data_IF_038068148721
#
_entry.id   IF_038068148721
#
_cell.length_a   1.000
_cell.length_b   1.000
_cell.length_c   1.000
_cell.angle_alpha   90.00
_cell.angle_beta   90.00
_cell.angle_gamma   90.00
#
_symmetry.space_group_name_H-M   'P 1'
#
loop_
_entity.id
_entity.type
_entity.pdbx_description
1 polymer ?
#
# COMPACT_ATOMS: atom_id res chain seq x y z
N UNK A 1 11.92 -22.77 2.93
CA UNK A 1 11.03 -22.69 4.28
C UNK A 1 11.00 -20.99 4.84
N UNK A 2 12.45 -20.29 5.09
CA UNK A 2 12.47 -19.15 5.60
C UNK A 2 12.03 -18.10 4.85
N UNK A 3 12.48 -18.20 3.37
CA UNK A 3 12.59 -17.35 2.30
C UNK A 3 10.63 -17.10 2.28
N UNK A 4 9.84 -18.45 2.21
CA UNK A 4 8.68 -18.62 1.62
C UNK A 4 7.80 -17.99 2.96
N UNK A 5 8.05 -17.78 4.02
CA UNK A 5 7.52 -17.33 5.06
C UNK A 5 7.63 -15.38 5.02
N UNK A 6 8.84 -15.42 5.16
CA UNK A 6 8.82 -13.93 4.83
C UNK A 6 8.25 -13.32 3.49
N UNK A 7 8.61 -13.77 2.43
CA UNK A 7 7.46 -13.53 1.11
C UNK A 7 5.76 -13.40 1.64
N UNK A 8 5.33 -14.46 1.94
CA UNK A 8 4.27 -14.46 2.51
C UNK A 8 3.38 -13.63 3.23
N UNK A 9 4.18 -13.21 4.29
CA UNK A 9 4.26 -12.57 5.48
C UNK A 9 4.05 -11.09 4.97
N UNK A 10 4.81 -11.04 3.79
CA UNK A 10 4.78 -9.78 2.94
C UNK A 10 4.24 -9.05 2.08
N UNK A 11 3.27 -10.42 1.89
CA UNK A 11 2.34 -10.11 0.79
C UNK A 11 0.81 -10.08 1.47
N UNK A 12 0.50 -11.04 2.69
CA UNK A 12 -0.35 -10.89 3.53
C UNK A 12 -0.49 -9.08 4.27
N UNK A 13 0.83 -9.00 4.35
CA UNK A 13 0.45 -6.92 4.94
C UNK A 13 0.22 -6.63 3.72
N UNK A 14 0.89 -6.45 2.56
CA UNK A 14 0.36 -5.56 1.44
C UNK A 14 -1.00 -6.04 1.17
N UNK A 15 -1.72 -7.09 1.29
CA UNK A 15 -2.57 -7.31 0.79
C UNK A 15 -3.78 -6.78 1.74
N UNK A 16 -3.09 -6.66 2.64
CA UNK A 16 -4.54 -6.17 3.93
C UNK A 16 -4.66 -4.93 3.84
N UNK A 17 -3.43 -4.10 3.61
CA UNK A 17 -3.39 -2.46 3.29
C UNK A 17 -3.88 -1.96 2.20
N UNK A 18 -3.96 -3.16 0.84
CA UNK A 18 -4.91 -2.97 -0.13
C UNK A 18 -6.64 -2.76 -0.23
N UNK A 19 -6.65 -3.69 0.88
CA UNK A 19 -8.20 -3.92 1.45
C UNK A 19 -8.09 -2.77 2.03
N UNK A 20 -7.62 -2.10 2.78
CA UNK A 20 -7.89 -1.36 3.74
C UNK A 20 -8.11 0.44 2.67
N UNK A 21 -7.18 0.24 2.09
CA UNK A 21 -8.00 1.25 0.68
C UNK A 21 -8.64 1.26 -0.06
N UNK A 22 -8.80 0.08 -0.50
CA UNK A 22 -10.76 0.14 -1.08
C UNK A 22 -11.91 0.24 0.17
N UNK A 23 -11.88 -0.50 1.06
CA UNK A 23 -12.75 0.11 1.99
C UNK A 23 -13.20 0.99 2.73
N UNK A 24 -12.32 2.04 2.86
CA UNK A 24 -12.08 2.84 3.62
C UNK A 24 -12.30 4.01 2.55
N UNK A 25 -12.51 4.01 1.03
CA UNK A 25 -12.23 5.30 0.01
C UNK A 25 -13.11 6.03 0.05
N UNK A 26 -14.29 4.77 0.10
CA UNK A 26 -15.83 5.82 0.22
C UNK A 26 -15.94 6.49 1.26
N UNK A 27 -15.56 6.18 2.47
CA UNK A 27 -15.75 6.78 3.90
C UNK A 27 -15.08 8.27 3.90
N UNK A 28 -14.26 8.18 3.66
CA UNK A 28 -12.62 8.85 3.52
C UNK A 28 -13.31 10.36 2.99
N UNK A 29 -13.47 9.65 1.16
CA UNK A 29 -14.12 10.80 0.29
C UNK A 29 -15.55 11.24 0.60
N UNK A 30 -16.41 10.84 1.47
CA UNK A 30 -17.35 11.80 2.15
C UNK A 30 -17.63 12.16 3.67
N UNK A 31 -16.05 12.36 3.95
CA UNK A 31 -15.79 12.71 5.05
C UNK A 31 -15.19 14.40 4.80
N UNK A 32 -14.85 14.43 3.56
CA UNK A 32 -14.05 15.88 3.13
C UNK A 32 -15.79 17.06 3.40
N UNK A 33 -15.27 18.40 3.45
CA UNK A 33 -16.46 18.97 3.37
C UNK A 33 -16.54 20.01 2.98
N UNK A 34 -15.72 20.09 1.89
CA UNK A 34 -14.94 21.96 1.16
C UNK A 34 -14.60 21.06 0.03
N UNK A 35 -15.04 19.95 -0.47
CA UNK A 35 -13.97 19.30 -1.77
C UNK A 35 -15.27 19.34 -3.06
N UNK A 36 -14.67 19.73 -4.60
CA UNK A 36 -15.48 19.89 -5.37
C UNK A 36 -15.90 18.00 -5.71
N UNK A 37 -16.57 18.05 -6.56
CA UNK A 37 -17.57 16.80 -6.92
C UNK A 37 -16.68 16.51 -7.95
N UNK A 38 -15.58 16.69 -9.08
CA UNK A 38 -14.98 16.24 -9.48
C UNK A 38 -13.49 15.98 -8.99
N UNK A 39 -13.01 16.52 -8.17
CA UNK A 39 -11.98 16.22 -7.18
C UNK A 39 -12.11 14.97 -6.54
N UNK A 40 -13.50 14.86 -5.88
CA UNK A 40 -13.52 13.57 -5.29
C UNK A 40 -14.42 12.48 -6.25
N UNK A 41 -14.02 13.09 -7.29
CA UNK A 41 -14.36 11.35 -8.21
C UNK A 41 -12.99 11.11 -9.20
N UNK A 42 -12.01 11.82 -9.12
CA UNK A 42 -9.99 11.77 -8.86
C UNK A 42 -9.77 10.87 -8.07
N UNK A 43 -9.82 11.53 -6.55
CA UNK A 43 -9.04 11.06 -5.38
C UNK A 43 -9.93 9.68 -5.25
N UNK A 44 -11.20 9.37 -5.32
CA UNK A 44 -12.07 8.14 -5.49
C UNK A 44 -11.59 6.93 -6.09
N UNK A 45 -10.85 7.38 -7.50
CA UNK A 45 -10.15 6.45 -8.72
C UNK A 45 -8.97 5.98 -7.92
N UNK A 46 -8.11 7.41 -7.86
CA UNK A 46 -6.88 7.09 -7.28
C UNK A 46 -6.35 6.19 -6.41
N UNK A 47 -7.35 6.38 -5.04
CA UNK A 47 -7.44 5.59 -3.82
C UNK A 47 -7.69 4.25 -4.00
N UNK A 48 -8.62 4.12 -5.00
CA UNK A 48 -8.82 2.37 -5.65
C UNK A 48 -7.25 1.87 -6.58
N UNK A 49 -6.67 2.67 -7.55
CA UNK A 49 -5.66 2.66 -8.11
C UNK A 49 -4.86 1.59 -6.97
N UNK A 50 -4.49 2.22 -6.10
CA UNK A 50 -3.47 2.30 -5.38
C UNK A 50 -3.86 1.17 -4.52
N UNK A 51 -5.18 1.28 -3.76
CA UNK A 51 -5.50 -0.40 -3.35
C UNK A 51 -5.21 -1.65 -4.45
N UNK A 52 -5.72 -1.48 -5.52
CA UNK A 52 -5.49 -2.50 -6.89
C UNK A 52 -4.25 -2.98 -6.65
N UNK A 53 -3.44 -1.84 -6.64
CA UNK A 53 -1.78 -1.91 -7.22
C UNK A 53 -1.22 -2.88 -5.74
N UNK A 54 -1.53 -2.35 -5.03
CA UNK A 54 -1.27 -3.16 -3.39
C UNK A 54 -1.83 -4.67 -3.49
N UNK A 55 -3.12 -5.09 -4.18
CA UNK A 55 -3.69 -6.48 -4.02
C UNK A 55 -2.90 -7.35 -5.33
N UNK A 56 -2.97 -6.59 -6.38
CA UNK A 56 -1.37 -6.93 -7.73
C UNK A 56 -0.67 -7.54 -7.18
N UNK A 57 0.20 -6.81 -6.60
CA UNK A 57 1.77 -7.07 -5.63
C UNK A 57 1.71 -7.99 -4.85
N UNK A 58 1.00 -8.05 -3.62
CA UNK A 58 0.28 -9.47 -2.83
C UNK A 58 0.23 -10.33 -3.39
N UNK A 59 -1.00 -10.87 -4.36
CA UNK A 59 -1.15 -11.89 -4.98
C UNK A 59 -0.07 -12.45 -6.03
N UNK A 60 0.59 -11.16 -6.39
CA UNK A 60 1.74 -12.17 -7.41
C UNK A 60 2.68 -12.47 -6.51
N UNK A 61 2.73 -12.08 -5.47
CA UNK A 61 3.86 -12.84 -4.72
C UNK A 61 3.85 -13.86 -3.91
N UNK A 62 2.45 -14.06 -3.51
CA UNK A 62 1.79 -15.84 -3.25
C UNK A 62 2.25 -16.31 -4.32
N UNK A 63 1.36 -16.00 -5.65
CA UNK A 63 1.95 -17.13 -6.73
C UNK A 63 3.20 -17.53 -6.80
N UNK A 64 4.27 -16.54 -7.08
CA UNK A 64 5.74 -16.86 -7.02
C UNK A 64 6.01 -17.57 -5.51
N UNK A 65 5.31 -17.74 -4.65
CA UNK A 65 5.46 -18.47 -3.32
C UNK A 65 5.29 -20.00 -3.52
N UNK A 66 3.94 -20.13 -3.92
CA UNK A 66 3.42 -21.56 -3.80
C UNK A 66 3.68 -22.02 -4.79
N UNK A 67 4.07 -21.68 -5.78
CA UNK A 67 4.39 -22.33 -7.18
C UNK A 67 6.00 -23.30 -6.85
N UNK A 68 6.79 -22.40 -6.08
CA UNK A 68 8.08 -22.73 -5.57
C UNK A 68 8.75 -21.98 -6.42
N UNK A 69 8.50 -21.20 -7.17
CA UNK A 69 9.52 -20.28 -8.02
C UNK A 69 10.04 -19.54 -7.28
N UNK A 70 10.70 -19.41 -6.12
CA UNK A 70 11.30 -18.52 -5.65
C UNK A 70 13.03 -18.30 -5.56
N UNK A 71 13.25 -19.35 -6.47
CA UNK A 71 14.65 -19.44 -6.60
C UNK A 71 14.62 -19.09 -8.14
N UNK A 72 13.86 -18.54 -9.12
CA UNK A 72 14.16 -18.92 -10.31
C UNK A 72 14.49 -17.20 -10.65
N UNK A 73 15.30 -16.90 -11.75
CA UNK A 73 15.81 -16.05 -11.76
C UNK A 73 14.98 -14.34 -12.29
N UNK A 74 13.66 -14.87 -12.94
CA UNK A 74 12.68 -14.25 -13.29
C UNK A 74 11.75 -13.82 -11.98
N UNK A 75 11.86 -15.11 -11.34
CA UNK A 75 11.29 -14.48 -9.97
C UNK A 75 11.65 -13.01 -8.76
N UNK A 76 12.98 -13.60 -8.97
CA UNK A 76 14.37 -12.46 -7.82
C UNK A 76 14.16 -11.10 -8.97
N UNK A 77 13.83 -10.94 -10.05
CA UNK A 77 13.86 -9.85 -10.56
C UNK A 77 12.17 -9.36 -10.60
N UNK A 78 11.11 -10.10 -10.13
CA UNK A 78 10.35 -9.52 -10.02
C UNK A 78 9.99 -9.41 -8.64
N UNK A 79 10.26 -10.32 -7.50
CA UNK A 79 10.29 -9.44 -6.17
C UNK A 79 11.39 -8.16 -6.28
N UNK A 80 12.27 -8.04 -6.53
CA UNK A 80 13.12 -6.98 -6.57
C UNK A 80 12.03 -5.62 -7.39
N UNK A 81 11.61 -5.29 -8.53
CA UNK A 81 11.39 -4.60 -9.05
C UNK A 81 9.55 -4.43 -8.12
N UNK A 82 9.21 -5.23 -7.35
CA UNK A 82 8.28 -4.91 -6.65
C UNK A 82 8.34 -4.18 -5.34
N UNK A 83 9.82 -5.09 -4.48
CA UNK A 83 10.67 -3.70 -4.16
C UNK A 83 10.43 -2.58 -3.91
N UNK A 84 10.92 -2.37 -5.29
CA UNK A 84 11.28 -1.07 -5.34
C UNK A 84 9.94 -0.08 -5.94
N UNK A 85 9.32 -0.45 -6.44
CA UNK A 85 7.57 0.09 -6.83
C UNK A 85 6.99 0.31 -4.95
N UNK A 86 7.07 -0.62 -4.07
CA UNK A 86 6.87 -0.39 -2.84
C UNK A 86 6.87 0.79 -2.23
N UNK A 87 8.99 0.82 -2.44
CA UNK A 87 9.78 2.00 -1.68
C UNK A 87 9.06 3.54 -2.38
N UNK A 88 9.18 3.40 -3.35
CA UNK A 88 8.47 4.72 -4.51
C UNK A 88 7.41 5.28 -3.58
N UNK A 89 6.26 4.20 -3.75
CA UNK A 89 5.20 4.13 -3.21
C UNK A 89 5.13 4.84 -1.47
N UNK A 90 5.54 4.10 -1.02
CA UNK A 90 6.21 4.77 0.65
C UNK A 90 6.39 6.02 0.83
N UNK A 91 7.93 6.10 -0.18
CA UNK A 91 7.65 7.21 -0.04
C UNK A 91 7.28 8.74 -0.42
N UNK A 92 6.43 8.68 -1.32
CA UNK A 92 5.49 9.88 -2.14
C UNK A 92 4.22 9.70 -0.83
N UNK A 93 3.74 8.45 -0.52
CA UNK A 93 2.85 8.54 0.65
C UNK A 93 3.31 9.42 1.88
N UNK A 94 4.91 8.92 2.35
CA UNK A 94 5.24 9.71 3.49
C UNK A 94 5.49 11.57 2.62
N UNK A 95 5.98 11.76 1.69
CA UNK A 95 5.77 12.84 1.53
C UNK A 95 4.46 13.76 1.17
N UNK A 96 3.57 12.82 0.73
CA UNK A 96 2.21 13.50 1.37
C UNK A 96 1.92 13.88 2.86
N UNK A 97 1.89 12.74 3.36
CA UNK A 97 1.96 13.48 4.77
C UNK A 97 2.39 14.48 5.76
N UNK A 98 4.00 14.46 4.82
CA UNK A 98 4.40 15.81 4.88
C UNK A 98 4.65 17.07 5.13
N UNK A 99 3.88 16.84 3.38
CA UNK A 99 3.71 18.69 3.04
C UNK A 99 1.91 18.65 3.54
N UNK A 100 1.24 17.55 4.03
CA UNK A 100 -0.04 17.87 4.56
C UNK A 100 -0.05 18.37 5.71
N UNK A 101 -0.79 19.34 6.07
CA UNK A 101 -1.29 19.62 7.67
C UNK A 101 -2.69 19.14 7.96
N UNK A 102 -2.54 18.46 8.49
CA UNK A 102 -3.81 18.11 9.05
C UNK A 102 -5.17 18.95 9.26
N UNK A 103 -4.52 20.12 10.15
CA UNK A 103 -5.70 21.02 10.46
C UNK A 103 -6.30 21.77 9.22
N UNK A 104 -5.28 21.80 8.18
CA UNK A 104 -5.86 22.37 7.15
C UNK A 104 -7.15 21.48 6.14
N UNK A 105 -6.98 20.24 5.99
CA UNK A 105 -7.95 19.15 5.85
C UNK A 105 -9.53 19.63 6.35
N UNK A 106 -10.29 20.27 5.46
CA UNK A 106 -11.70 20.09 6.05
C UNK A 106 -12.57 18.70 5.85
N UNK A 107 -12.07 18.29 7.15
CA UNK A 107 -12.92 17.26 7.41
C UNK A 107 -13.54 16.88 8.47
N UNK A 108 -14.86 16.23 8.71
CA UNK A 108 -15.78 15.79 9.96
C UNK A 108 -14.65 15.34 10.63
N UNK A 109 -14.81 15.73 12.32
CA UNK A 109 -14.64 15.07 13.20
C UNK A 109 -13.54 14.01 13.18
N UNK A 110 -14.36 12.89 13.08
CA UNK A 110 -14.43 11.26 13.51
C UNK A 110 -13.60 10.94 12.60
N UNK A 111 -13.44 11.70 10.96
CA UNK A 111 -12.46 11.55 10.15
C UNK A 111 -11.46 11.59 10.00
N UNK A 112 -11.11 12.85 11.05
CA UNK A 112 -9.66 13.01 10.92
C UNK A 112 -8.72 11.85 11.42
N UNK A 113 -9.11 11.50 12.51
CA UNK A 113 -8.56 10.22 13.13
C UNK A 113 -8.58 9.48 12.34
N UNK A 114 -8.92 9.24 11.77
CA UNK A 114 -8.91 7.64 10.92
C UNK A 114 -8.30 7.96 9.69
N UNK A 115 -8.96 8.84 8.86
CA UNK A 115 -7.30 9.53 7.76
C UNK A 115 -5.81 9.75 8.59
N UNK A 116 -5.92 10.20 9.19
CA UNK A 116 -4.55 10.19 9.95
C UNK A 116 -4.15 8.56 10.45
N UNK A 117 -4.48 7.89 10.81
CA UNK A 117 -4.04 6.42 11.57
C UNK A 117 -4.18 6.00 9.56
N UNK A 118 -4.68 6.06 8.92
CA UNK A 118 -4.68 5.58 7.22
C UNK A 118 -3.27 6.20 6.56
N UNK A 119 -3.01 7.32 6.78
CA UNK A 119 -2.40 8.11 6.00
C UNK A 119 -0.66 7.82 6.15
N UNK A 120 -0.52 7.42 7.79
CA UNK A 120 0.54 6.99 8.59
C UNK A 120 1.14 5.23 8.45
N UNK A 121 0.14 4.70 8.74
CA UNK A 121 0.31 3.49 8.61
C UNK A 121 0.62 2.43 7.38
N UNK A 122 -0.16 2.85 6.29
CA UNK A 122 -0.18 2.74 4.66
C UNK A 122 1.55 3.01 4.44
N UNK A 123 2.37 3.97 4.58
CA UNK A 123 3.63 3.81 4.13
C UNK A 123 4.84 2.71 4.91
N UNK A 124 4.18 2.66 6.59
CA UNK A 124 4.95 1.64 7.14
C UNK A 124 5.01 0.55 6.55
N UNK A 125 3.85 0.03 6.07
CA UNK A 125 3.01 -1.46 5.88
C UNK A 125 3.73 -1.41 4.53
N UNK A 126 4.18 -0.86 3.30
CA UNK A 126 4.29 -0.81 2.46
C UNK A 126 6.23 -0.93 2.55
N UNK A 127 6.99 0.04 3.23
CA UNK A 127 8.07 -0.38 2.98
C UNK A 127 8.38 -1.49 4.07
N UNK A 128 8.07 -2.08 5.02
CA UNK A 128 7.85 -3.20 5.67
C UNK A 128 8.16 -4.32 4.78
N UNK A 129 6.82 -4.58 4.10
CA UNK A 129 6.40 -5.93 2.75
C UNK A 129 7.73 -5.25 2.11
N UNK A 130 8.31 -4.42 1.44
CA UNK A 130 9.08 -4.35 0.53
C UNK A 130 10.37 -4.49 1.02
N UNK A 131 10.68 -4.26 2.30
CA UNK A 131 11.64 -5.08 3.03
C UNK A 131 11.99 -6.79 3.06
N UNK A 132 10.48 -7.21 3.41
CA UNK A 132 10.43 -8.61 3.75
C UNK A 132 10.73 -9.25 2.54
N UNK A 133 10.37 -8.69 1.21
CA UNK A 133 10.61 -9.48 -0.39
C UNK A 133 11.86 -9.13 -0.62
N UNK A 134 12.51 -7.90 0.00
CA UNK A 134 14.02 -7.87 -0.04
C UNK A 134 14.77 -8.81 0.37
N UNK A 135 14.67 -9.05 1.52
CA UNK A 135 15.57 -10.20 2.31
C UNK A 135 15.01 -11.03 1.91
N UNK A 136 13.76 -11.84 1.81
CA UNK A 136 13.39 -13.05 1.22
C UNK A 136 14.52 -13.00 -0.13
N UNK A 137 14.90 -12.36 -0.95
CA UNK A 137 15.18 -11.95 -2.33
C UNK A 137 17.01 -12.71 -1.96
N UNK A 138 17.68 -12.09 -0.96
CA UNK A 138 18.87 -12.07 -0.72
C UNK A 138 19.45 -13.63 0.36
N UNK A 139 17.80 -14.21 0.61
CA UNK A 139 18.40 -15.44 1.60
C UNK A 139 18.11 -17.05 0.28
#
# INVERSE_FOLDING_TARGET
MVRDILLSLGAILIISCGSIHILLTKSVINGFTNMSEGNKKVTFMEWIVEGLTLYFIGILVLIITFSGLTEDFVSKVVLGASFVLLLIMAILSLMTVLNLRISDLTLRPNMKKIIFIHLKGCPIIKFTSGILFLLANFL
#
